data_IF_166136066089
#
_entry.id   IF_166136066089
#
_cell.length_a   1.000
_cell.length_b   1.000
_cell.length_c   1.000
_cell.angle_alpha   90.00
_cell.angle_beta   90.00
_cell.angle_gamma   90.00
#
_symmetry.space_group_name_H-M   'P 1'
#
loop_
_entity.id
_entity.type
_entity.pdbx_description
1 polymer ?
#
# COMPACT_ATOMS: atom_id res chain seq x y z
N UNK A 1 -13.58 -10.31 -11.04
CA UNK A 1 -13.27 -8.90 -10.64
C UNK A 1 -15.04 -8.17 -11.34
N UNK A 2 -15.18 -8.24 -12.28
CA UNK A 2 -16.73 -7.75 -11.76
C UNK A 2 -17.64 -8.15 -11.30
N UNK A 3 -17.89 -9.38 -10.23
CA UNK A 3 -18.72 -9.56 -9.53
C UNK A 3 -18.22 -8.58 -8.35
N UNK A 4 -17.11 -8.35 -8.09
CA UNK A 4 -16.65 -7.51 -6.56
C UNK A 4 -17.24 -6.06 -7.18
N UNK A 5 -17.21 -5.28 -8.48
CA UNK A 5 -17.41 -4.21 -8.25
C UNK A 5 -19.21 -4.17 -8.61
N UNK A 6 -20.06 -5.73 -8.71
CA UNK A 6 -20.97 -5.41 -8.20
C UNK A 6 -21.83 -5.73 -7.09
N UNK A 7 -20.83 -5.85 -6.10
CA UNK A 7 -21.20 -6.13 -4.53
C UNK A 7 -20.72 -4.85 -3.99
N UNK A 8 -19.74 -4.56 -3.92
CA UNK A 8 -18.68 -3.68 -3.13
C UNK A 8 -19.29 -2.04 -3.70
N UNK A 9 -19.21 -0.96 -2.55
CA UNK A 9 -19.57 0.16 -2.85
C UNK A 9 -18.18 0.99 -3.43
N UNK A 10 -17.07 0.83 -2.73
CA UNK A 10 -15.83 0.78 -2.84
C UNK A 10 -14.84 -0.21 -2.82
N UNK A 11 -13.71 -0.03 -4.04
CA UNK A 11 -12.99 -1.11 -4.74
C UNK A 11 -11.80 -0.66 -4.75
N UNK A 12 -10.94 -0.93 -3.57
CA UNK A 12 -9.63 -0.30 -3.65
C UNK A 12 -8.42 -1.23 -4.41
N UNK A 13 -7.55 -1.24 -4.87
CA UNK A 13 -6.15 -1.85 -5.52
C UNK A 13 -5.13 -2.29 -4.69
N UNK A 14 -4.91 -3.16 -4.07
CA UNK A 14 -3.67 -2.95 -3.27
C UNK A 14 -2.30 -3.50 -3.96
N UNK A 15 -1.72 -2.31 -4.09
CA UNK A 15 -0.51 -2.41 -5.66
C UNK A 15 0.70 -2.31 -5.21
N UNK A 16 1.38 -3.55 -5.32
CA UNK A 16 3.00 -3.93 -4.52
C UNK A 16 4.17 -3.88 -5.85
N UNK A 17 3.90 -2.93 -7.26
CA UNK A 17 4.55 -3.33 -8.10
C UNK A 17 4.73 -4.31 -8.71
N UNK A 18 4.48 -5.59 -8.37
CA UNK A 18 5.01 -7.19 -8.81
C UNK A 18 3.92 -7.54 -9.75
N UNK A 19 4.10 -8.36 -10.77
CA UNK A 19 3.38 -8.53 -11.95
C UNK A 19 2.17 -9.06 -11.71
N UNK A 20 1.53 -9.77 -10.64
CA UNK A 20 0.06 -10.26 -10.41
C UNK A 20 -0.60 -9.27 -9.54
N UNK A 21 -0.12 -8.02 -8.97
CA UNK A 21 -0.81 -7.21 -8.77
C UNK A 21 -0.90 -5.82 -9.66
N UNK A 22 0.10 -6.14 -11.08
CA UNK A 22 0.02 -5.22 -12.08
C UNK A 22 -1.39 -5.73 -12.47
N UNK A 23 -1.18 -7.26 -13.40
CA UNK A 23 -2.26 -7.88 -13.93
C UNK A 23 -3.77 -7.30 -12.95
N UNK A 24 -3.80 -6.84 -11.83
CA UNK A 24 -5.23 -7.04 -11.12
C UNK A 24 -5.35 -5.67 -11.84
N UNK A 25 -4.58 -4.43 -11.63
CA UNK A 25 -4.54 -3.03 -11.48
C UNK A 25 -5.07 -3.02 -13.32
N UNK A 26 -4.61 -3.60 -14.07
CA UNK A 26 -5.11 -3.30 -15.16
C UNK A 26 -6.32 -4.16 -15.63
N UNK A 27 -6.93 -4.95 -15.09
CA UNK A 27 -8.28 -5.87 -14.99
C UNK A 27 -8.96 -4.72 -14.20
N UNK A 28 -8.57 -3.73 -12.87
CA UNK A 28 -9.75 -2.96 -12.75
C UNK A 28 -9.72 -1.81 -13.58
N UNK A 29 -8.80 -1.03 -14.12
CA UNK A 29 -8.43 0.03 -15.39
C UNK A 29 -9.99 -0.68 -15.90
N UNK A 30 -9.40 -1.90 -16.81
CA UNK A 30 -11.01 -2.16 -18.11
C UNK A 30 -12.13 -1.92 -17.44
N UNK A 31 -12.57 -2.49 -16.17
CA UNK A 31 -13.91 -2.07 -15.51
C UNK A 31 -14.36 -0.57 -15.39
N UNK A 32 -13.06 0.00 -15.22
CA UNK A 32 -13.48 1.54 -14.85
C UNK A 32 -13.75 2.06 -15.98
N UNK A 33 -13.07 1.43 -17.26
CA UNK A 33 -13.63 2.09 -18.83
C UNK A 33 -14.90 1.80 -18.92
N UNK A 34 -15.14 0.91 -18.94
CA UNK A 34 -16.07 -0.24 -19.60
C UNK A 34 -17.31 0.32 -18.79
N UNK A 35 -17.42 1.11 -17.20
CA UNK A 35 -18.45 1.87 -16.69
C UNK A 35 -18.49 3.12 -16.50
N UNK A 36 -17.29 3.36 -17.18
CA UNK A 36 -17.51 4.97 -17.26
C UNK A 36 -17.38 5.84 -15.95
N UNK A 37 -16.59 4.95 -14.95
CA UNK A 37 -15.83 5.21 -13.83
C UNK A 37 -14.83 6.05 -13.87
N UNK A 38 -14.45 6.97 -12.74
CA UNK A 38 -13.48 7.87 -12.37
C UNK A 38 -12.61 6.87 -12.12
N UNK A 39 -10.77 7.39 -11.81
CA UNK A 39 -9.80 7.15 -12.01
C UNK A 39 -9.56 6.14 -10.75
N UNK A 40 -9.07 4.67 -11.02
CA UNK A 40 -8.75 3.23 -9.99
C UNK A 40 -8.11 3.33 -8.93
N UNK A 41 -8.90 3.22 -7.83
CA UNK A 41 -8.46 3.99 -6.21
C UNK A 41 -7.62 3.04 -6.05
N UNK A 42 -6.06 3.26 -5.70
CA UNK A 42 -4.90 2.36 -5.23
C UNK A 42 -4.16 2.72 -4.00
N UNK A 43 -3.89 1.49 -3.48
CA UNK A 43 -3.23 1.55 -2.17
C UNK A 43 -1.60 0.93 -2.30
N UNK A 44 -0.76 1.73 -2.31
CA UNK A 44 0.61 1.30 -1.79
C UNK A 44 1.03 1.47 -0.67
N UNK A 45 1.41 0.69 0.05
CA UNK A 45 2.05 0.22 1.28
C UNK A 45 3.36 0.35 1.36
N UNK A 46 4.09 1.35 1.55
CA UNK A 46 5.95 1.41 1.49
C UNK A 46 6.05 0.73 2.28
N UNK A 47 7.38 -0.10 2.07
CA UNK A 47 7.89 -0.66 3.15
C UNK A 47 9.01 -0.32 3.53
N UNK A 48 9.60 1.07 3.02
CA UNK A 48 11.00 1.93 2.99
C UNK A 48 11.73 0.83 2.46
N UNK A 49 12.18 -0.19 2.59
CA UNK A 49 13.65 -1.15 2.24
C UNK A 49 12.68 -1.88 0.95
N UNK A 50 12.13 -1.40 0.05
CA UNK A 50 11.58 -1.37 -1.31
C UNK A 50 12.76 -0.68 -2.39
N UNK A 51 12.79 -2.57 -3.26
CA UNK A 51 13.95 -1.68 -4.61
C UNK A 51 13.60 -0.26 -5.23
N UNK A 52 14.84 0.29 -5.42
CA UNK A 52 14.40 1.60 -5.94
C UNK A 52 14.07 1.58 -7.75
N UNK A 53 14.02 0.60 -7.62
CA UNK A 53 13.13 -0.16 -9.25
C UNK A 53 12.08 0.19 -9.02
N UNK A 54 11.55 -0.61 -7.99
CA UNK A 54 9.52 -0.47 -7.49
C UNK A 54 9.10 0.88 -7.08
N UNK A 55 10.06 1.53 -6.60
CA UNK A 55 9.91 2.95 -5.72
C UNK A 55 9.36 3.63 -7.48
N UNK A 56 10.68 3.79 -8.48
CA UNK A 56 10.63 4.46 -9.72
C UNK A 56 9.37 4.04 -10.47
N UNK A 57 8.59 2.80 -11.14
CA UNK A 57 7.66 2.29 -10.76
C UNK A 57 6.50 2.81 -10.58
N UNK A 58 6.21 2.83 -9.15
CA UNK A 58 5.15 3.40 -8.34
C UNK A 58 4.87 4.37 -8.56
N UNK A 59 6.04 5.39 -8.37
CA UNK A 59 5.98 7.32 -8.91
C UNK A 59 5.25 7.29 -10.16
N UNK A 60 5.69 6.38 -11.29
CA UNK A 60 5.20 6.09 -12.61
C UNK A 60 3.62 6.26 -12.73
N UNK A 61 3.15 4.86 -11.93
CA UNK A 61 1.96 4.80 -12.35
C UNK A 61 1.31 5.41 -11.13
N UNK A 62 1.69 6.07 -10.22
CA UNK A 62 0.73 7.18 -9.39
C UNK A 62 0.51 8.61 -10.42
N UNK A 63 1.81 8.53 -11.55
CA UNK A 63 1.09 9.63 -12.38
C UNK A 63 0.11 9.18 -13.65
N UNK A 64 -0.45 8.46 -13.62
CA UNK A 64 -1.04 8.19 -14.44
C UNK A 64 -2.86 8.84 -13.98
N UNK A 65 -3.30 9.21 -15.44
CA UNK A 65 -4.73 10.28 -14.94
C UNK A 65 -5.50 9.15 -15.02
N UNK A 66 -5.66 8.10 -14.97
CA UNK A 66 -6.69 6.63 -14.37
C UNK A 66 -6.28 6.43 -13.30
N UNK A 67 -5.25 6.75 -12.48
CA UNK A 67 -4.59 6.08 -11.08
C UNK A 67 -5.24 7.04 -9.86
N UNK A 68 -5.92 6.67 -8.93
CA UNK A 68 -5.78 7.51 -7.72
C UNK A 68 -5.35 6.85 -6.94
N UNK A 69 -3.83 7.13 -6.64
CA UNK A 69 -2.88 6.47 -5.92
C UNK A 69 -2.95 7.14 -4.30
N UNK A 70 -3.40 6.03 -3.24
CA UNK A 70 -2.80 6.48 -1.77
C UNK A 70 -1.41 6.14 -1.42
N UNK A 71 -0.75 6.50 -1.31
CA UNK A 71 1.48 6.38 -1.23
C UNK A 71 1.25 6.33 0.69
N UNK A 72 0.84 5.00 1.09
CA UNK A 72 1.33 5.06 2.37
C UNK A 72 2.79 4.69 3.22
N UNK A 73 3.46 5.74 3.52
CA UNK A 73 4.52 5.29 4.82
C UNK A 73 4.45 5.51 5.92
N UNK A 74 3.80 4.20 6.59
CA UNK A 74 3.59 4.03 8.12
C UNK A 74 4.44 3.22 9.05
N UNK A 75 4.55 3.20 10.00
CA UNK A 75 5.36 2.92 11.05
C UNK A 75 5.06 1.06 11.05
N UNK A 76 6.15 0.35 10.62
CA UNK A 76 5.71 -0.85 10.42
C UNK A 76 6.69 -1.74 11.12
N UNK A 77 6.61 -3.22 11.99
CA UNK A 77 7.81 -3.94 12.67
C UNK A 77 8.00 -4.88 11.64
N UNK A 78 9.24 -4.35 11.73
CA UNK A 78 10.17 -5.86 10.65
C UNK A 78 11.40 -6.05 11.74
N UNK A 79 11.28 -7.72 11.15
CA UNK A 79 12.18 -8.77 11.85
C UNK A 79 12.80 -8.63 10.79
N UNK A 80 14.51 -8.63 11.02
CA UNK A 80 15.38 -8.31 9.80
C UNK A 80 16.50 -9.63 10.61
N UNK A 81 16.88 -10.14 9.54
CA UNK A 81 17.60 -11.48 9.98
C UNK A 81 19.20 -10.84 9.56
N UNK A 82 19.79 -10.80 10.52
CA UNK A 82 21.13 -10.60 10.70
C UNK A 82 22.18 -12.26 10.43
N UNK A 83 23.24 -12.29 10.00
CA UNK A 83 23.74 -13.75 10.45
C UNK A 83 23.89 -13.54 12.12
N UNK A 84 23.63 -14.94 12.56
CA UNK A 84 24.31 -14.75 13.86
C UNK A 84 22.65 -14.14 14.98
N UNK A 85 22.24 -13.47 14.23
CA UNK A 85 21.25 -12.75 15.31
C UNK A 85 19.91 -12.45 14.24
N UNK A 86 18.98 -11.84 15.44
CA UNK A 86 17.79 -11.27 15.41
C UNK A 86 17.39 -9.55 15.29
N UNK A 87 17.21 -9.10 14.56
CA UNK A 87 16.83 -7.53 14.53
C UNK A 87 15.59 -7.23 14.15
N UNK A 88 14.93 -6.10 14.97
CA UNK A 88 13.41 -5.88 15.04
C UNK A 88 13.89 -4.26 14.29
N UNK A 89 13.51 -3.25 13.56
CA UNK A 89 13.60 -2.17 13.28
C UNK A 89 12.21 -2.16 12.76
N UNK A 90 12.05 -0.80 13.30
CA UNK A 90 10.26 -0.34 13.21
C UNK A 90 10.75 0.71 11.93
N UNK A 91 10.09 0.12 10.45
CA UNK A 91 10.20 1.26 9.36
C UNK A 91 9.56 2.40 9.32
N UNK A 92 9.99 3.65 8.34
CA UNK A 92 9.28 4.92 8.54
C UNK A 92 9.08 5.24 9.95
N UNK A 93 9.70 5.07 10.83
CA UNK A 93 9.44 5.69 12.25
C UNK A 93 10.46 6.88 12.30
N UNK A 94 9.79 7.50 13.15
CA UNK A 94 9.90 9.06 13.47
C UNK A 94 11.17 9.11 14.17
N UNK A 95 11.46 8.44 15.09
CA UNK A 95 13.15 8.41 15.96
C UNK A 95 13.73 7.82 14.71
N UNK A 96 13.80 7.34 13.51
CA UNK A 96 14.89 6.78 12.32
C UNK A 96 14.78 8.17 11.80
N UNK A 97 13.66 8.84 11.30
CA UNK A 97 13.54 10.00 10.21
C UNK A 97 14.35 10.79 11.29
N UNK A 98 14.85 11.00 12.70
CA UNK A 98 15.61 12.44 13.27
C UNK A 98 16.93 11.93 13.24
N UNK A 99 17.30 10.42 13.41
CA UNK A 99 18.26 10.08 13.42
C UNK A 99 19.61 9.52 11.86
N UNK A 100 18.52 10.24 11.17
CA UNK A 100 19.14 9.95 9.47
C UNK A 100 19.04 8.52 9.18
N UNK A 101 18.28 7.61 9.76
CA UNK A 101 18.63 6.45 9.44
C UNK A 101 17.72 5.89 8.26
N UNK A 102 16.62 6.30 7.76
CA UNK A 102 15.96 5.83 6.75
C UNK A 102 16.70 5.67 5.80
N UNK A 103 16.40 4.57 4.93
CA UNK A 103 16.91 3.93 3.49
C UNK A 103 17.24 4.89 2.85
N UNK A 104 15.62 5.75 2.36
CA UNK A 104 15.59 6.95 1.66
C UNK A 104 14.58 7.58 2.00
N UNK A 105 14.74 9.10 1.31
CA UNK A 105 13.53 10.07 2.13
C UNK A 105 12.37 9.80 1.92
N UNK A 106 11.59 10.22 2.95
CA UNK A 106 9.90 9.94 2.46
C UNK A 106 9.66 10.43 1.65
N UNK A 107 8.50 10.34 0.38
CA UNK A 107 8.20 11.43 -0.17
C UNK A 107 6.93 12.50 0.49
N UNK A 108 7.18 13.57 -0.37
CA UNK A 108 6.17 14.50 0.53
C UNK A 108 4.89 14.25 0.48
N UNK A 109 4.48 13.82 -0.29
CA UNK A 109 3.06 13.02 -0.78
C UNK A 109 2.65 12.48 0.12
N UNK A 110 3.37 11.20 1.18
CA UNK A 110 3.23 10.50 1.56
C UNK A 110 1.97 10.18 3.06
N UNK A 111 1.22 9.68 2.94
CA UNK A 111 0.00 9.55 3.94
C UNK A 111 1.33 8.71 5.33
N UNK A 112 1.09 9.25 6.60
CA UNK A 112 1.74 8.89 7.68
C UNK A 112 0.89 8.59 8.31
N UNK A 113 1.72 7.89 9.89
CA UNK A 113 0.40 8.01 10.92
C UNK A 113 0.26 8.71 11.43
N UNK A 114 0.65 10.38 11.28
CA UNK A 114 -0.34 11.63 11.77
C UNK A 114 -1.29 11.94 11.15
N UNK A 115 -1.58 11.33 9.91
CA UNK A 115 -2.92 11.73 9.22
C UNK A 115 -3.70 10.87 9.87
N UNK A 116 -3.93 9.83 10.58
CA UNK A 116 -4.74 9.49 11.30
C UNK A 116 -4.76 9.38 12.69
N UNK A 117 -4.15 10.32 13.22
CA UNK A 117 -3.89 11.19 14.60
C UNK A 117 -3.27 9.56 15.71
N UNK A 118 -2.50 9.01 14.89
CA UNK A 118 -1.69 7.59 15.47
C UNK A 118 -0.33 8.20 15.63
N UNK A 119 0.23 7.13 16.96
CA UNK A 119 1.64 7.43 17.46
C UNK A 119 2.62 7.08 16.15
N UNK A 120 3.40 8.19 15.97
CA UNK A 120 4.56 7.57 15.15
C UNK A 120 6.02 7.04 15.20
N UNK A 121 5.56 6.64 16.72
CA UNK A 121 7.02 5.83 17.50
C UNK A 121 6.33 4.07 17.56
N UNK A 122 5.53 4.05 17.54
CA UNK A 122 4.33 2.86 17.47
C UNK A 122 4.15 1.84 15.92
N UNK A 123 4.77 0.71 16.01
CA UNK A 123 4.13 0.42 14.61
C UNK A 123 2.46 0.46 14.73
N UNK A 124 2.23 0.27 13.61
CA UNK A 124 0.70 0.60 12.86
C UNK A 124 0.27 -0.90 13.04
N UNK A 125 -0.80 -1.48 13.54
CA UNK A 125 -1.72 -2.68 13.11
C UNK A 125 -1.23 -2.78 12.15
N UNK A 126 -1.36 -4.36 11.84
CA UNK A 126 -1.45 -5.13 10.65
C UNK A 126 -2.77 -4.95 9.43
N UNK A 127 -4.10 -4.56 10.15
CA UNK A 127 -5.34 -3.55 9.52
C UNK A 127 -5.70 -2.95 9.28
N UNK A 128 -4.39 -1.97 9.09
CA UNK A 128 -4.09 -0.64 8.17
C UNK A 128 -4.99 -0.08 7.43
N UNK A 129 -5.63 -1.47 6.67
CA UNK A 129 -7.12 -1.09 5.91
C UNK A 129 -8.13 -0.37 6.53
N UNK A 130 -8.40 -0.74 7.75
CA UNK A 130 -9.03 0.10 8.82
C UNK A 130 -9.44 1.76 9.13
N UNK A 131 -7.81 1.81 8.85
CA UNK A 131 -7.56 3.42 8.68
C UNK A 131 -7.67 3.67 7.59
N UNK A 132 -7.46 2.77 6.15
CA UNK A 132 -7.09 3.99 4.82
C UNK A 132 -8.90 4.14 4.53
N UNK A 133 -9.57 3.63 5.44
CA UNK A 133 -11.04 4.04 5.07
C UNK A 133 -11.67 4.33 6.27
N UNK A 134 -11.28 5.43 7.12
CA UNK A 134 -12.05 5.86 7.95
C UNK A 134 -12.62 6.97 7.19
N UNK A 135 -13.97 6.97 7.44
CA UNK A 135 -15.33 7.93 6.94
C UNK A 135 -15.59 7.78 5.44
N UNK A 136 -14.78 6.41 4.71
CA UNK A 136 -16.32 6.03 3.91
C UNK A 136 -16.78 5.44 4.29
N UNK A 137 -18.30 5.79 3.45
CA UNK A 137 -19.55 4.93 3.70
C UNK A 137 -19.79 3.78 3.18
N UNK A 138 -20.68 2.51 3.37
CA UNK A 138 -20.31 1.50 2.53
C UNK A 138 -19.79 0.34 2.34
N UNK A 139 -19.66 -1.08 1.64
CA UNK A 139 -18.74 -1.82 1.41
C UNK A 139 -17.71 -1.74 0.63
N UNK A 140 -16.27 -1.88 1.65
CA UNK A 140 -15.09 -2.17 0.41
C UNK A 140 -14.55 -3.36 0.42
N UNK A 141 -14.28 -3.31 -0.65
CA UNK A 141 -13.31 -4.59 -0.77
C UNK A 141 -11.82 -4.30 -1.48
N UNK A 142 -10.94 -4.84 -0.53
CA UNK A 142 -9.51 -4.54 -1.31
C UNK A 142 -9.10 -5.71 -1.80
N UNK A 143 -8.75 -5.31 -2.99
CA UNK A 143 -8.17 -6.68 -4.30
C UNK A 143 -6.19 -6.36 -4.34
N UNK A 144 -6.20 -7.79 -4.16
CA UNK A 144 -4.76 -7.86 -3.96
C UNK A 144 -4.30 -9.26 -4.95
N UNK A 145 -3.19 -8.86 -5.64
CA UNK A 145 -2.50 -10.05 -6.57
C UNK A 145 -1.87 -11.24 -5.80
N UNK A 146 -2.84 -11.87 -5.17
CA UNK A 146 -2.09 -13.07 -4.41
C UNK A 146 -2.50 -14.38 -5.25
N UNK A 147 -1.55 -15.39 -5.38
CA UNK A 147 -1.73 -16.47 -5.57
C UNK A 147 -2.47 -17.84 -4.82
N UNK A 148 -3.26 -18.24 -5.34
CA UNK A 148 -3.57 -19.25 -4.39
C UNK A 148 -2.73 -20.21 -3.33
N UNK A 149 -1.89 -20.82 -4.11
CA UNK A 149 -0.88 -21.13 -3.67
C UNK A 149 0.54 -20.43 -2.35
N UNK A 150 -0.01 -19.27 -2.60
CA UNK A 150 1.07 -18.26 -1.35
C UNK A 150 0.38 -17.78 -0.47
N UNK A 151 -0.98 -18.04 -0.36
CA UNK A 151 -1.95 -17.70 1.26
C UNK A 151 -2.13 -19.10 1.68
N UNK A 152 -1.78 -20.11 1.48
CA UNK A 152 -1.86 -21.41 2.15
C UNK A 152 -0.57 -21.49 2.91
N UNK A 153 0.26 -20.40 3.25
CA UNK A 153 1.98 -20.52 3.79
C UNK A 153 1.67 -19.29 4.67
N UNK A 154 0.25 -18.49 5.06
CA UNK A 154 0.74 -17.84 5.86
C UNK A 154 -0.60 -18.01 6.72
#
# INVERSE_FOLDING_TARGET
MRHVYDTFDTVCVQFSGGKDSTAVLYLAKEIHEERKLGPVKVIFRDEEMVSPAVVRFMEEVRNYDWVDMEWYCLPQGQEIWVLGRREYCLLWSEQRRKDGRLVRDMPSYAITAKHFGLDPSKAVPDSIDYYTLQGKKGRTAFVMGVRANESMMR
#
